data_IF_024250878737
#
_entry.id   IF_024250878737
#
_cell.length_a   1.000
_cell.length_b   1.000
_cell.length_c   1.000
_cell.angle_alpha   90.00
_cell.angle_beta   90.00
_cell.angle_gamma   90.00
#
_symmetry.space_group_name_H-M   'P 1'
#
loop_
_entity.id
_entity.type
_entity.pdbx_description
1 polymer ?
#
# COMPACT_ATOMS: atom_id res chain seq x y z
N UNK A 1 5.39 1.28 17.40
CA UNK A 1 5.89 0.83 16.43
C UNK A 1 6.99 0.13 16.17
N UNK A 2 6.87 -0.99 15.21
CA UNK A 2 8.10 -1.64 15.27
C UNK A 2 8.28 -0.92 13.79
N UNK A 3 9.15 -0.61 13.72
CA UNK A 3 10.29 0.05 12.37
C UNK A 3 10.36 -1.51 11.37
N UNK A 4 10.83 -2.49 11.63
CA UNK A 4 11.04 -3.37 10.66
C UNK A 4 9.17 -4.03 10.10
N UNK A 5 8.50 -4.21 10.78
CA UNK A 5 6.62 -4.16 10.45
C UNK A 5 6.47 -3.24 9.15
N UNK A 6 6.58 -1.85 9.55
CA UNK A 6 6.64 -1.07 8.27
C UNK A 6 7.38 -1.48 6.89
N UNK A 7 8.56 -1.51 7.21
CA UNK A 7 9.45 -1.70 6.24
C UNK A 7 9.34 -2.98 5.50
N UNK A 8 8.92 -4.13 6.43
CA UNK A 8 8.37 -5.33 5.42
C UNK A 8 6.96 -5.13 5.02
N UNK A 9 5.97 -4.60 5.84
CA UNK A 9 4.55 -4.01 5.03
C UNK A 9 4.42 -3.69 3.61
N UNK A 10 5.79 -2.34 3.50
CA UNK A 10 5.86 -1.85 2.44
C UNK A 10 6.21 -2.50 1.54
N UNK A 11 7.10 -2.95 1.74
CA UNK A 11 8.25 -4.46 0.80
C UNK A 11 6.85 -5.11 0.21
N UNK A 12 5.86 -6.10 0.58
CA UNK A 12 4.89 -6.35 0.51
C UNK A 12 4.33 -5.81 -0.31
N UNK A 13 3.17 -4.69 -0.20
CA UNK A 13 2.62 -3.83 -0.95
C UNK A 13 3.37 -2.85 -2.09
N UNK A 14 4.61 -2.68 -2.39
CA UNK A 14 5.16 -2.69 -3.53
C UNK A 14 5.21 -3.42 -4.61
N UNK A 15 5.86 -5.36 -4.12
CA UNK A 15 5.47 -6.08 -4.64
C UNK A 15 4.75 -7.05 -5.33
N UNK A 16 3.08 -6.35 -4.46
CA UNK A 16 1.71 -6.99 -5.01
C UNK A 16 1.38 -5.53 -5.95
N UNK A 17 1.67 -4.49 -5.66
CA UNK A 17 1.96 -3.24 -6.47
C UNK A 17 2.11 -3.60 -8.24
N UNK A 18 3.51 -3.83 -7.73
CA UNK A 18 4.08 -3.57 -9.34
C UNK A 18 3.91 -5.32 -9.51
N UNK A 19 3.26 -6.27 -9.09
CA UNK A 19 2.81 -7.76 -9.66
C UNK A 19 1.48 -7.38 -10.57
N UNK A 20 0.66 -6.46 -9.61
CA UNK A 20 -0.69 -6.53 -10.36
C UNK A 20 -0.67 -5.37 -11.12
N UNK A 21 0.31 -4.65 -11.29
CA UNK A 21 0.48 -3.01 -12.14
C UNK A 21 0.65 -4.20 -13.49
N UNK A 22 1.77 -5.36 -13.70
CA UNK A 22 2.41 -6.17 -14.62
C UNK A 22 1.01 -7.14 -15.37
N UNK A 23 0.39 -8.06 -14.08
CA UNK A 23 -0.18 -9.22 -14.88
C UNK A 23 -1.62 -9.01 -14.35
N UNK A 24 -2.28 -8.14 -13.68
CA UNK A 24 -3.85 -8.07 -13.36
C UNK A 24 -4.20 -8.91 -12.56
N UNK A 25 -3.40 -9.78 -11.73
CA UNK A 25 -3.80 -10.78 -11.06
C UNK A 25 -4.90 -10.63 -10.10
N UNK A 26 -4.40 -9.15 -9.57
CA UNK A 26 -5.78 -9.41 -8.28
C UNK A 26 -7.01 -8.75 -8.28
N UNK A 27 -6.71 -7.79 -9.78
CA UNK A 27 -7.69 -7.24 -10.44
C UNK A 27 -8.62 -7.67 -10.38
N UNK A 28 -8.31 -9.39 -11.39
CA UNK A 28 -8.56 -10.26 -11.85
C UNK A 28 -9.42 -10.95 -10.82
N UNK A 29 -8.56 -11.78 -9.69
CA UNK A 29 -9.28 -12.24 -8.63
C UNK A 29 -10.44 -11.95 -8.16
N UNK A 30 -10.23 -10.07 -7.74
CA UNK A 30 -11.16 -9.80 -6.84
C UNK A 30 -12.58 -9.31 -7.46
N UNK A 31 -12.31 -9.41 -9.12
CA UNK A 31 -13.30 -9.08 -9.86
C UNK A 31 -14.13 -7.63 -10.73
N UNK A 32 -12.90 -6.75 -10.32
CA UNK A 32 -13.14 -5.43 -10.87
C UNK A 32 -12.92 -4.57 -9.56
N UNK A 33 -13.36 -5.11 -8.28
CA UNK A 33 -12.74 -4.35 -6.81
C UNK A 33 -11.51 -3.69 -7.27
N UNK A 34 -11.11 -2.52 -7.02
CA UNK A 34 -9.86 -1.34 -6.87
C UNK A 34 -8.70 -2.47 -6.41
N UNK A 35 -7.64 -3.15 -6.83
CA UNK A 35 -6.61 -3.80 -6.26
C UNK A 35 -5.56 -2.83 -5.62
N UNK A 36 -5.66 -1.73 -5.56
CA UNK A 36 -4.88 -0.62 -4.93
C UNK A 36 -5.82 -0.65 -3.04
N UNK A 37 -6.63 -0.89 -3.26
CA UNK A 37 -7.63 -0.92 -2.09
C UNK A 37 -7.34 -1.95 -1.43
N UNK A 38 -7.28 -2.66 -2.06
CA UNK A 38 -7.06 -4.82 -1.69
C UNK A 38 -5.33 -4.50 -1.02
N UNK A 39 -4.56 -4.17 -1.85
CA UNK A 39 -3.10 -4.19 -1.46
C UNK A 39 -2.93 -3.45 -0.02
N UNK A 40 -4.05 -2.35 -0.37
CA UNK A 40 -3.78 -1.32 1.38
C UNK A 40 -4.39 -2.18 2.38
N UNK A 41 -5.37 -2.78 2.24
CA UNK A 41 -5.85 -4.03 3.28
C UNK A 41 -4.91 -5.08 3.58
N UNK A 42 -4.37 -5.89 2.61
CA UNK A 42 -3.35 -6.81 2.93
C UNK A 42 -2.11 -6.41 3.59
N UNK A 43 -1.67 -4.80 3.22
CA UNK A 43 -0.43 -4.04 3.43
C UNK A 43 -0.11 -3.86 4.94
N UNK A 44 -1.54 -3.28 5.44
CA UNK A 44 -1.82 -3.06 6.59
C UNK A 44 -2.48 -4.08 7.31
N UNK A 45 -2.73 -5.19 7.15
CA UNK A 45 -2.79 -6.50 7.76
C UNK A 45 -1.55 -7.09 8.20
N UNK A 46 -0.34 -7.28 7.38
CA UNK A 46 1.09 -7.54 7.78
C UNK A 46 1.71 -6.39 8.59
N UNK A 47 0.95 -5.49 8.86
CA UNK A 47 1.63 -4.40 9.43
C UNK A 47 1.39 -5.12 10.89
N UNK A 48 0.22 -5.42 11.15
CA UNK A 48 -0.02 -5.79 12.68
C UNK A 48 -0.86 -4.83 14.09
N UNK A 49 -0.90 -3.50 12.94
CA UNK A 49 -1.09 -2.48 13.51
C UNK A 49 -2.08 -1.37 12.96
N UNK A 50 -2.83 -0.38 13.70
CA UNK A 50 -3.63 0.80 12.80
C UNK A 50 -2.35 1.70 11.84
N UNK A 51 -2.02 2.19 13.20
CA UNK A 51 -0.52 3.18 12.82
C UNK A 51 0.08 2.73 11.79
N UNK A 52 0.98 1.28 12.13
CA UNK A 52 1.89 0.89 11.12
C UNK A 52 0.92 0.29 9.62
N UNK A 53 0.13 0.33 10.09
CA UNK A 53 -0.66 0.17 8.81
C UNK A 53 -1.04 0.83 7.76
N UNK A 54 -1.38 1.98 8.49
CA UNK A 54 -1.24 3.14 7.64
C UNK A 54 0.04 3.86 7.18
N UNK A 55 0.87 3.73 7.97
CA UNK A 55 2.06 4.60 7.35
C UNK A 55 2.85 3.22 6.37
N UNK A 56 2.38 1.97 6.66
CA UNK A 56 3.42 1.58 5.44
C UNK A 56 2.31 1.50 4.12
N UNK A 57 1.09 1.67 4.33
CA UNK A 57 0.15 1.72 3.09
C UNK A 57 1.01 2.85 2.68
N UNK A 58 0.86 4.52 2.53
CA UNK A 58 1.31 5.99 2.51
C UNK A 58 2.77 4.95 1.86
N UNK A 59 3.74 4.49 2.48
CA UNK A 59 5.27 4.59 1.84
C UNK A 59 4.97 3.25 0.67
N UNK A 60 4.23 2.42 0.33
CA UNK A 60 3.65 1.30 -0.47
C UNK A 60 3.40 2.67 -1.90
N UNK A 61 2.36 2.83 -1.37
CA UNK A 61 1.32 4.01 -2.34
C UNK A 61 2.93 4.85 -2.74
N UNK A 62 3.50 5.77 -2.61
CA UNK A 62 4.41 7.00 -2.26
C UNK A 62 5.93 5.94 -3.35
N UNK A 63 6.20 5.24 -2.66
CA UNK A 63 7.47 4.56 -3.25
C UNK A 63 7.11 3.48 -4.16
N UNK A 64 6.40 2.45 -4.47
CA UNK A 64 5.78 2.25 -5.48
C UNK A 64 5.30 2.35 -6.66
N UNK A 65 4.78 4.21 -6.85
CA UNK A 65 4.45 4.76 -8.05
C UNK A 65 5.72 5.34 -8.39
N UNK A 66 6.59 5.71 -7.41
CA UNK A 66 7.50 6.14 -7.72
C UNK A 66 8.61 5.45 -8.75
N UNK A 67 8.72 4.17 -8.15
CA UNK A 67 9.75 2.84 -8.44
C UNK A 67 8.94 2.50 -9.87
N UNK A 68 7.81 2.37 -10.44
CA UNK A 68 7.08 2.47 -11.66
C UNK A 68 7.24 3.70 -12.23
N UNK A 69 7.29 4.91 -11.84
CA UNK A 69 7.48 6.03 -12.52
C UNK A 69 9.19 6.05 -13.66
N UNK A 70 10.20 5.33 -12.50
CA UNK A 70 11.53 5.50 -13.09
C UNK A 70 11.93 3.98 -13.85
N UNK A 71 10.93 3.16 -13.47
CA UNK A 71 10.86 1.94 -14.44
C UNK A 71 10.02 2.01 -15.44
N UNK A 72 8.98 2.81 -16.21
CA UNK A 72 8.39 2.92 -16.74
C UNK A 72 8.48 2.57 -18.17
N UNK A 73 10.14 3.17 -17.97
CA UNK A 73 10.58 2.95 -19.66
C UNK A 73 11.12 1.19 -19.85
N UNK A 74 11.29 0.74 -18.87
CA UNK A 74 12.01 -0.61 -19.14
C UNK A 74 10.70 -1.98 -18.86
N UNK A 75 9.47 -1.45 -18.03
CA UNK A 75 8.39 -2.28 -18.19
C UNK A 75 7.23 -1.87 -19.01
N UNK A 76 7.18 -1.07 -19.44
CA UNK A 76 6.42 -0.62 -20.77
C UNK A 76 7.16 -0.02 -21.78
N UNK A 77 8.07 -0.19 -22.32
CA UNK A 77 8.76 0.59 -23.57
C UNK A 77 7.65 0.81 -24.44
N UNK A 78 6.73 -0.06 -24.72
CA UNK A 78 5.31 0.10 -25.56
C UNK A 78 4.72 1.67 -25.60
N UNK A 79 4.70 2.17 -24.40
CA UNK A 79 4.16 3.20 -24.05
C UNK A 79 4.66 4.61 -24.03
N UNK A 80 4.92 5.19 -25.40
CA UNK A 80 5.43 6.32 -25.43
C UNK A 80 4.61 7.40 -25.01
N UNK A 81 4.83 7.51 -23.80
CA UNK A 81 4.53 8.50 -22.64
C UNK A 81 6.21 8.97 -22.47
N UNK A 82 5.78 10.58 -23.13
CA UNK A 82 7.16 11.54 -23.08
C UNK A 82 7.44 11.60 -21.61
N UNK A 83 9.12 10.84 -21.73
CA UNK A 83 9.65 10.82 -20.50
C UNK A 83 10.30 11.94 -19.79
N UNK A 84 10.18 12.81 -20.70
CA UNK A 84 10.60 14.23 -20.30
C UNK A 84 9.74 15.02 -19.14
N UNK A 85 8.75 14.61 -18.76
CA UNK A 85 8.16 15.00 -17.68
C UNK A 85 7.55 14.04 -16.98
N UNK A 86 8.53 14.08 -15.94
CA UNK A 86 8.26 13.02 -14.28
C UNK A 86 6.80 13.26 -13.91
N UNK A 87 6.25 14.72 -13.98
CA UNK A 87 5.09 15.12 -13.18
C UNK A 87 4.28 14.08 -13.39
N UNK A 88 3.96 14.15 -15.26
CA UNK A 88 2.84 14.06 -16.12
C UNK A 88 3.22 12.58 -15.85
N UNK A 89 4.31 11.92 -15.73
CA UNK A 89 4.15 10.40 -15.64
C UNK A 89 3.79 9.81 -14.49
N UNK A 90 4.39 10.23 -13.49
CA UNK A 90 3.82 10.14 -12.20
C UNK A 90 2.03 9.90 -11.90
N UNK A 91 1.74 11.05 -12.23
CA UNK A 91 0.04 10.89 -12.83
C UNK A 91 -0.34 10.23 -13.49
N UNK A 92 0.10 9.63 -14.69
CA UNK A 92 0.05 8.21 -15.94
C UNK A 92 -0.07 7.33 -15.01
N UNK A 93 0.99 6.84 -14.34
CA UNK A 93 1.18 5.66 -14.04
C UNK A 93 0.00 5.89 -12.73
N UNK A 94 -0.62 6.38 -12.12
CA UNK A 94 -1.39 6.71 -11.11
C UNK A 94 -2.23 6.39 -12.09
N UNK A 95 -3.20 6.98 -12.82
CA UNK A 95 -4.31 6.29 -13.63
C UNK A 95 -4.21 4.68 -13.93
N UNK A 96 -3.11 4.69 -14.43
CA UNK A 96 -3.43 2.83 -15.12
C UNK A 96 -3.06 1.82 -14.25
N UNK A 97 -2.30 2.29 -12.79
CA UNK A 97 -2.84 1.73 -12.09
C UNK A 97 -4.03 1.40 -10.98
N UNK A 98 -4.96 2.70 -11.79
CA UNK A 98 -6.63 2.84 -11.22
C UNK A 98 -7.21 1.96 -12.14
N UNK A 99 -6.77 2.33 -13.03
CA UNK A 99 -7.63 1.53 -14.67
C UNK A 99 -7.40 -0.16 -14.78
N UNK A 100 -6.10 -0.67 -14.80
CA UNK A 100 -5.97 -1.99 -14.39
C UNK A 100 -6.44 -2.40 -12.63
N UNK A 101 -6.93 -1.48 -11.80
CA UNK A 101 -7.52 -1.84 -10.79
C UNK A 101 -9.63 -2.00 -11.72
N UNK A 102 -9.28 -2.18 -12.48
CA UNK A 102 -10.70 -2.42 -13.35
C UNK A 102 -10.71 -2.94 -14.14
N UNK A 103 -11.97 -3.71 -14.07
CA UNK A 103 -12.05 -5.11 -15.32
C UNK A 103 -12.11 -4.14 -16.65
N UNK A 104 -11.62 -3.50 -17.34
CA UNK A 104 -12.30 -2.76 -18.94
C UNK A 104 -10.90 -3.37 -19.73
N UNK A 105 -12.09 -4.05 -20.65
CA UNK A 105 -12.03 -4.36 -22.16
C UNK A 105 -11.06 -3.02 -22.92
N UNK A 106 -10.84 -3.44 -24.21
CA UNK A 106 -10.24 -2.45 -24.95
C UNK A 106 -11.20 -0.92 -25.72
N UNK A 107 -11.08 -0.02 -24.98
CA UNK A 107 -12.09 1.01 -25.32
C UNK A 107 -11.91 1.37 -26.52
N UNK A 108 -12.81 2.66 -26.89
CA UNK A 108 -12.51 3.26 -27.99
C UNK A 108 -11.40 4.42 -27.42
N UNK A 109 -10.76 4.67 -28.68
CA UNK A 109 -10.17 6.66 -28.44
C UNK A 109 -10.36 7.49 -28.12
N UNK A 110 -11.33 7.68 -28.28
CA UNK A 110 -11.94 8.69 -28.01
C UNK A 110 -12.61 8.98 -26.53
N UNK A 111 -12.94 7.46 -26.07
CA UNK A 111 -13.44 7.69 -24.75
C UNK A 111 -12.07 7.57 -23.72
N UNK A 112 -11.16 7.23 -24.21
CA UNK A 112 -9.68 7.84 -23.30
C UNK A 112 -9.44 8.65 -22.90
N UNK A 113 -9.70 10.57 -23.46
CA UNK A 113 -9.44 11.48 -22.75
C UNK A 113 -10.56 11.95 -21.94
N UNK A 114 -11.56 11.50 -22.29
CA UNK A 114 -12.74 11.67 -20.88
C UNK A 114 -12.90 10.46 -19.47
N UNK A 115 -12.15 9.48 -20.00
CA UNK A 115 -11.68 8.63 -18.92
C UNK A 115 -10.52 9.26 -18.49
N UNK A 116 -9.33 9.56 -19.07
CA UNK A 116 -7.89 9.86 -18.24
C UNK A 116 -9.06 11.55 -17.55
N UNK A 117 -9.74 12.11 -17.84
CA UNK A 117 -10.34 13.28 -17.12
C UNK A 117 -10.97 12.97 -15.79
N UNK A 118 -11.52 11.98 -16.06
CA UNK A 118 -12.44 11.09 -15.28
C UNK A 118 -11.72 10.72 -13.93
N UNK A 119 -10.67 9.54 -14.55
CA UNK A 119 -9.31 9.06 -13.74
C UNK A 119 -8.49 10.09 -12.53
N UNK A 120 -8.08 11.67 -13.26
CA UNK A 120 -7.53 12.52 -12.37
C UNK A 120 -8.34 12.91 -11.52
N UNK A 121 -9.63 12.80 -11.26
CA UNK A 121 -10.61 12.78 -10.49
C UNK A 121 -10.17 11.56 -9.25
N UNK A 122 -10.90 10.42 -9.84
CA UNK A 122 -11.18 9.46 -9.32
C UNK A 122 -9.70 8.88 -8.83
N UNK A 123 -8.89 8.58 -9.60
CA UNK A 123 -7.50 8.32 -8.90
C UNK A 123 -6.83 8.32 -7.59
N UNK A 124 -6.83 10.09 -7.13
CA UNK A 124 -6.56 10.56 -5.53
C UNK A 124 -7.78 10.00 -4.79
N UNK A 125 -9.28 10.13 -5.40
CA UNK A 125 -10.34 9.39 -4.33
C UNK A 125 -9.67 7.62 -4.04
N UNK A 126 -9.38 6.82 -5.11
CA UNK A 126 -8.85 5.81 -4.72
C UNK A 126 -7.76 5.26 -3.72
N UNK A 127 -6.54 6.18 -4.31
CA UNK A 127 -5.42 6.51 -3.44
C UNK A 127 -5.87 6.60 -1.72
N UNK A 128 -6.73 7.43 -1.59
CA UNK A 128 -7.38 7.97 -0.36
C UNK A 128 -8.20 7.13 0.35
N UNK A 129 -9.15 6.02 -0.51
CA UNK A 129 -9.69 5.23 0.11
C UNK A 129 -8.78 4.13 0.70
N UNK A 130 -7.98 3.41 -0.56
CA UNK A 130 -6.97 2.45 0.11
C UNK A 130 -6.35 3.05 1.52
N UNK A 131 -6.09 4.21 1.62
CA UNK A 131 -5.50 4.80 3.19
C UNK A 131 -6.46 4.91 4.03
N UNK A 132 -7.72 4.74 3.79
CA UNK A 132 -8.95 5.06 4.47
C UNK A 132 -9.04 3.61 5.01
N UNK A 133 -8.98 2.69 3.87
CA UNK A 133 -9.00 0.98 3.78
C UNK A 133 -7.98 0.41 4.72
N UNK A 134 -6.87 1.13 4.74
CA UNK A 134 -5.38 0.49 5.85
C UNK A 134 -6.19 0.65 7.05
N UNK A 135 -6.53 1.65 7.27
CA UNK A 135 -7.23 1.45 8.65
C UNK A 135 -7.73 0.13 9.40
N UNK A 136 -8.70 -0.56 8.37
CA UNK A 136 -10.04 -0.92 8.84
C UNK A 136 -8.14 -3.04 9.16
N UNK A 137 -7.57 -2.69 7.66
CA UNK A 137 -6.93 -3.96 7.37
C UNK A 137 -5.60 -3.94 8.83
N UNK A 138 -5.09 -2.37 9.20
CA UNK A 138 -4.47 -2.62 10.46
C UNK A 138 -5.28 -2.98 11.56
N UNK A 139 -6.63 -2.73 11.84
CA UNK A 139 -7.61 -3.14 12.73
C UNK A 139 -7.52 -4.64 12.94
N UNK A 140 -7.44 -5.38 11.86
CA UNK A 140 -8.04 -6.85 11.54
C UNK A 140 -6.79 -7.45 11.54
N UNK A 141 -5.01 -6.94 11.33
CA UNK A 141 -4.28 -7.13 11.51
C UNK A 141 -3.89 -7.29 13.24
N UNK A 142 -4.42 -6.10 14.09
CA UNK A 142 -4.08 -6.39 14.83
C UNK A 142 -4.74 -7.51 15.98
N UNK A 143 -5.78 -7.36 15.36
CA UNK A 143 -6.76 -8.20 15.88
C UNK A 143 -6.31 -9.84 15.65
N UNK A 144 -5.71 -10.08 14.42
CA UNK A 144 -5.34 -11.06 14.20
C UNK A 144 -3.93 -11.37 14.56
N UNK A 145 -3.10 -10.94 15.35
CA UNK A 145 -1.66 -10.95 15.73
C UNK A 145 -1.79 -10.68 17.22
N UNK A 146 -3.14 -10.12 17.73
CA UNK A 146 -3.43 -10.46 19.04
C UNK A 146 -3.66 -12.23 19.31
N UNK A 147 -4.59 -12.46 18.35
CA UNK A 147 -5.33 -14.28 18.56
C UNK A 147 -3.87 -15.13 18.17
N UNK A 148 -3.06 -14.88 17.26
CA UNK A 148 -2.44 -16.07 16.32
C UNK A 148 -1.11 -15.51 17.68
N UNK A 149 -0.18 -14.91 17.81
CA UNK A 149 0.55 -14.66 18.60
C UNK A 149 0.33 -14.41 20.03
N UNK A 150 -0.98 -14.85 20.62
CA UNK A 150 -1.04 -14.48 22.18
C UNK A 150 -0.02 -15.31 23.11
N UNK A 151 0.58 -14.34 23.60
CA UNK A 151 1.11 -13.10 24.82
C UNK A 151 2.42 -13.22 24.17
N UNK A 152 2.76 -11.40 24.23
CA UNK A 152 3.33 -11.07 25.21
C UNK A 152 3.34 -9.85 25.68
N UNK A 153 2.29 -9.01 25.39
CA UNK A 153 1.62 -8.14 25.36
C UNK A 153 1.34 -7.92 27.38
N UNK A 154 1.39 -9.05 28.13
CA UNK A 154 1.53 -8.98 29.70
C UNK A 154 2.74 -9.28 30.80
N UNK A 155 4.03 -9.40 30.11
CA UNK A 155 5.14 -8.90 30.51
C UNK A 155 4.95 -7.67 31.72
N UNK A 156 4.62 -7.55 32.56
CA UNK A 156 4.94 -6.18 33.70
C UNK A 156 6.41 -5.77 33.12
N UNK A 157 6.68 -4.57 32.90
CA UNK A 157 8.16 -4.16 32.70
C UNK A 157 9.09 -4.09 33.95
N UNK A 158 10.09 -4.88 33.42
CA UNK A 158 10.69 -5.44 34.90
C UNK A 158 11.20 -4.62 36.00
N UNK A 159 10.38 -4.93 37.08
CA UNK A 159 10.36 -4.09 38.14
C UNK A 159 11.67 -4.34 38.73
N UNK A 160 12.63 -2.66 38.41
CA UNK A 160 13.47 -3.10 39.17
C UNK A 160 13.81 -3.68 40.21
N UNK A 161 14.35 -4.17 41.03
CA UNK A 161 14.70 -4.61 42.19
C UNK A 161 14.92 -3.60 43.01
N UNK A 162 14.53 -3.54 43.95
CA UNK A 162 14.19 -2.59 45.09
C UNK A 162 16.03 -2.26 45.64
N UNK A 163 16.48 -1.36 45.26
CA UNK A 163 17.48 -0.74 45.73
C UNK A 163 17.35 -0.68 47.42
N UNK A 164 17.82 -2.05 47.73
CA UNK A 164 18.59 -1.85 49.20
C UNK A 164 19.53 -0.68 49.35
N UNK A 165 18.99 0.21 49.58
CA UNK A 165 19.81 1.49 50.70
C UNK A 165 20.37 1.13 51.47
N UNK A 166 21.69 0.70 51.41
CA UNK A 166 22.93 0.06 52.10
C UNK A 166 22.73 1.38 53.93
N UNK A 167 22.29 0.45 54.68
CA UNK A 167 22.17 1.21 56.19
C UNK A 167 23.63 1.17 56.37
N UNK A 168 24.60 2.37 56.31
CA UNK A 168 25.95 2.68 56.65
C UNK A 168 25.80 2.99 57.71
N UNK A 169 26.09 1.63 58.61
CA UNK A 169 27.01 1.62 59.80
C UNK A 169 27.74 2.46 59.93
#
# INVERSE_FOLDING_TARGET
MRPLNVVIATAVGITLFLLDLKFGTLSFIFGGFPSVITIAVITAIVAGDIGDGFLSCLFYEVLGVTIVVFAHPFLYPEWEIATSDLFTTFIVVMILAVENSFDSSPWPWILAPILIALLFIIAPLVFLAGLIASLIGGLIGRFLHARILGRDYSRPAPQRPPVEEGVLE
#
